data_IF_919163106382
#
_entry.id   IF_919163106382
#
_cell.length_a   1.000
_cell.length_b   1.000
_cell.length_c   1.000
_cell.angle_alpha   90.00
_cell.angle_beta   90.00
_cell.angle_gamma   90.00
#
_symmetry.space_group_name_H-M   'P 1'
#
loop_
_entity.id
_entity.type
_entity.pdbx_description
1 polymer ?
#
# COMPACT_ATOMS: atom_id res chain seq x y z
N UNK A 1 7.70 -12.79 11.49
CA UNK A 1 7.68 -11.86 12.96
C UNK A 1 8.02 -10.80 12.57
N UNK A 2 7.09 -9.41 12.36
CA UNK A 2 7.54 -8.30 11.60
C UNK A 2 7.57 -7.56 12.91
N UNK A 3 8.77 -6.95 13.30
CA UNK A 3 9.30 -6.26 14.79
C UNK A 3 8.90 -4.93 14.53
N UNK A 4 7.77 -4.68 15.54
CA UNK A 4 7.24 -3.05 15.45
C UNK A 4 8.31 -2.38 15.76
N UNK A 5 8.94 -1.49 15.04
CA UNK A 5 9.42 -0.58 14.94
C UNK A 5 9.34 0.58 15.40
N UNK A 6 9.81 1.51 16.85
CA UNK A 6 9.05 2.39 17.52
C UNK A 6 9.78 3.65 17.09
N UNK A 7 9.05 3.93 16.00
CA UNK A 7 9.21 5.40 15.75
C UNK A 7 8.05 6.21 15.58
N UNK A 8 7.28 6.71 16.50
CA UNK A 8 6.29 7.22 16.83
C UNK A 8 5.48 8.32 16.41
N UNK A 9 6.03 9.09 15.17
CA UNK A 9 5.68 10.55 14.59
C UNK A 9 4.64 9.80 13.41
N UNK A 10 5.62 8.78 12.56
CA UNK A 10 4.61 8.49 10.72
C UNK A 10 3.55 8.00 11.59
N UNK A 11 3.24 7.68 11.92
CA UNK A 11 2.19 5.86 12.40
C UNK A 11 1.43 6.92 13.56
N UNK A 12 1.73 8.22 14.30
CA UNK A 12 0.54 8.79 14.86
C UNK A 12 -0.08 10.05 13.59
N UNK A 13 0.53 10.56 13.30
CA UNK A 13 -0.09 11.11 12.05
C UNK A 13 -1.03 10.31 11.14
N UNK A 14 -0.35 9.10 10.83
CA UNK A 14 -1.05 7.85 9.77
C UNK A 14 -2.29 8.08 10.36
N UNK A 15 -2.37 7.11 11.29
CA UNK A 15 -3.66 6.73 12.53
C UNK A 15 -4.78 8.33 12.87
N UNK A 16 -4.36 9.02 12.76
CA UNK A 16 -5.24 10.67 12.87
C UNK A 16 -5.45 10.80 11.75
N UNK A 17 -5.25 10.39 10.62
CA UNK A 17 -6.15 10.80 9.65
C UNK A 17 -6.77 9.38 8.70
N UNK A 18 -6.80 8.47 9.56
CA UNK A 18 -7.62 7.38 9.09
C UNK A 18 -9.23 8.16 8.92
N UNK A 19 -9.78 8.11 9.56
CA UNK A 19 -11.29 9.15 9.33
C UNK A 19 -11.32 9.58 8.28
N UNK A 20 -10.15 10.74 8.10
CA UNK A 20 -10.40 11.35 6.69
C UNK A 20 -10.44 9.89 5.80
N UNK A 21 -9.62 9.28 5.58
CA UNK A 21 -9.33 7.96 4.39
C UNK A 21 -10.55 7.63 4.66
N UNK A 22 -11.28 7.03 5.32
CA UNK A 22 -12.52 6.37 5.09
C UNK A 22 -13.91 7.06 4.81
N UNK A 23 -13.85 8.31 4.96
CA UNK A 23 -14.47 9.12 4.33
C UNK A 23 -14.46 9.30 3.01
N UNK A 24 -13.19 9.66 2.65
CA UNK A 24 -12.75 10.22 1.16
C UNK A 24 -12.75 8.50 0.18
N UNK A 25 -12.86 7.43 1.13
CA UNK A 25 -13.19 6.20 0.55
C UNK A 25 -14.61 5.85 0.52
N UNK A 26 -15.28 6.86 0.82
CA UNK A 26 -16.54 6.08 1.27
C UNK A 26 -16.74 5.00 2.02
N UNK A 27 -15.98 4.90 2.84
CA UNK A 27 -16.23 3.89 3.76
C UNK A 27 -16.14 2.82 3.28
N UNK A 28 -15.23 1.86 2.27
CA UNK A 28 -14.57 1.35 1.31
C UNK A 28 -13.65 0.84 1.94
N UNK A 29 -12.63 1.64 2.99
CA UNK A 29 -11.62 1.13 3.67
C UNK A 29 -11.95 0.62 5.08
N UNK A 30 -11.33 -0.26 5.35
CA UNK A 30 -11.56 -0.81 6.89
C UNK A 30 -10.54 -1.34 7.49
N UNK A 31 -10.41 -1.86 9.03
CA UNK A 31 -8.90 -2.31 9.71
C UNK A 31 -7.64 -1.72 9.15
N UNK A 32 -7.51 -0.75 9.58
CA UNK A 32 -6.41 -0.10 9.09
C UNK A 32 -5.19 -0.28 9.83
N UNK A 33 -4.08 -1.43 9.78
CA UNK A 33 -2.42 -1.54 10.69
C UNK A 33 -1.67 -1.26 9.81
N UNK A 34 -1.17 -0.07 10.41
CA UNK A 34 0.01 0.68 10.44
C UNK A 34 1.48 0.13 10.69
N UNK A 35 2.16 -0.42 10.36
CA UNK A 35 3.54 -0.94 9.96
C UNK A 35 4.24 -0.16 9.51
N UNK A 36 5.90 -0.61 9.27
CA UNK A 36 7.17 -0.33 8.77
C UNK A 36 8.02 -1.38 8.57
N UNK A 37 8.26 -1.24 6.97
CA UNK A 37 9.06 -2.65 6.48
C UNK A 37 10.69 -2.14 6.06
N UNK A 38 11.48 -2.91 6.63
CA UNK A 38 12.86 -2.99 6.53
C UNK A 38 13.28 -1.56 5.22
N UNK A 39 12.82 -2.18 4.09
CA UNK A 39 13.13 -1.96 2.98
C UNK A 39 12.43 -0.39 2.92
N UNK A 40 11.47 0.29 3.66
CA UNK A 40 11.16 1.59 3.76
C UNK A 40 12.04 2.51 4.07
N UNK A 41 12.34 2.95 2.67
CA UNK A 41 13.23 4.78 2.58
C UNK A 41 12.07 5.42 2.93
N UNK A 42 12.54 6.16 3.97
CA UNK A 42 11.51 7.79 4.36
C UNK A 42 11.04 7.42 5.53
N UNK A 43 9.58 8.15 5.64
CA UNK A 43 8.35 8.60 6.76
C UNK A 43 7.62 8.25 6.31
N UNK A 44 7.01 7.41 5.18
CA UNK A 44 5.68 7.18 4.79
C UNK A 44 5.27 6.14 5.75
N UNK A 45 4.14 6.43 5.94
CA UNK A 45 3.45 5.45 6.50
C UNK A 45 2.75 4.20 5.31
N UNK A 46 2.97 2.98 6.43
CA UNK A 46 2.16 1.39 5.27
C UNK A 46 1.77 1.10 5.92
N UNK A 47 0.35 0.65 5.59
CA UNK A 47 -0.88 0.26 6.32
C UNK A 47 -1.33 -0.88 5.37
N UNK A 48 -1.55 -1.79 6.18
CA UNK A 48 -2.82 -3.03 5.62
C UNK A 48 -4.37 -2.91 5.61
N UNK A 49 -4.64 -2.62 5.34
CA UNK A 49 -6.44 -2.67 5.08
C UNK A 49 -7.51 -3.61 4.73
N UNK A 50 -8.72 -3.94 4.60
CA UNK A 50 -9.40 -4.47 4.26
C UNK A 50 -9.92 -3.36 2.85
N UNK A 51 -10.20 -3.64 1.75
CA UNK A 51 -11.24 -2.61 0.63
C UNK A 51 -12.49 -3.48 0.74
N UNK A 52 -13.70 -2.86 1.01
CA UNK A 52 -15.00 -3.86 0.41
C UNK A 52 -15.64 -2.96 -0.90
N UNK A 53 -15.99 -3.20 -1.61
CA UNK A 53 -16.65 -2.88 -2.87
C UNK A 53 -17.81 -4.38 -3.39
N UNK A 54 -18.95 -3.55 -3.19
CA UNK A 54 -19.74 -4.25 -3.82
C UNK A 54 -20.19 -5.87 -3.29
N UNK A 55 -20.01 -5.65 -1.74
CA UNK A 55 -19.85 -7.33 -1.11
C UNK A 55 -18.73 -7.73 -1.11
N UNK A 56 -17.97 -7.19 -2.05
CA UNK A 56 -16.55 -8.08 -2.04
C UNK A 56 -15.15 -7.37 -0.95
N UNK A 57 -14.85 -8.29 -0.63
CA UNK A 57 -13.64 -8.03 0.17
C UNK A 57 -12.19 -8.87 -0.24
N UNK A 58 -11.43 -7.90 0.30
CA UNK A 58 -9.78 -7.89 -0.51
C UNK A 58 -9.03 -7.43 0.26
N UNK A 59 -7.98 -8.29 0.58
CA UNK A 59 -6.44 -7.08 1.47
C UNK A 59 -6.18 -6.46 0.71
N UNK A 60 -5.65 -5.04 1.14
CA UNK A 60 -4.98 -4.14 0.59
C UNK A 60 -3.97 -3.40 1.35
N UNK A 61 -2.90 -2.55 0.45
CA UNK A 61 -1.79 -2.11 0.38
C UNK A 61 -2.17 -0.40 0.81
N UNK A 62 -2.32 0.60 1.95
CA UNK A 62 -2.48 1.93 2.03
C UNK A 62 -0.84 2.37 2.20
N UNK A 63 -0.49 3.00 1.34
CA UNK A 63 0.49 4.28 1.29
C UNK A 63 0.04 5.57 1.28
N UNK A 64 0.88 6.25 2.74
CA UNK A 64 0.58 7.74 2.74
C UNK A 64 1.73 8.28 3.98
N UNK A 65 2.19 9.52 3.44
CA UNK A 65 2.60 10.12 1.82
C UNK A 65 2.97 9.09 1.21
N UNK A 66 2.51 9.51 -0.29
CA UNK A 66 3.64 9.53 -1.58
C UNK A 66 3.78 10.33 -1.93
N UNK A 67 4.56 10.41 -3.09
CA UNK A 67 5.43 11.49 -3.70
C UNK A 67 4.50 11.16 -4.87
N UNK A 68 4.49 12.45 -5.31
CA UNK A 68 3.62 12.43 -6.89
C UNK A 68 4.27 11.93 -7.91
N UNK A 69 5.38 11.48 -8.07
CA UNK A 69 6.06 10.87 -9.45
C UNK A 69 5.34 9.44 -9.03
N UNK A 70 5.39 8.38 -7.94
CA UNK A 70 4.76 7.58 -7.77
C UNK A 70 3.18 7.55 -8.18
N UNK A 71 2.62 8.55 -7.42
CA UNK A 71 0.92 8.08 -7.63
C UNK A 71 0.69 8.03 -9.51
N UNK A 72 1.47 9.50 -9.83
CA UNK A 72 1.52 9.73 -11.34
C UNK A 72 1.84 7.71 -12.39
N UNK A 73 2.80 7.72 -12.07
CA UNK A 73 3.23 6.32 -12.43
C UNK A 73 2.33 5.16 -12.24
N UNK A 74 1.74 5.00 -11.08
CA UNK A 74 0.75 4.04 -10.85
C UNK A 74 -0.53 3.93 -11.39
N UNK A 75 -0.89 5.29 -11.56
CA UNK A 75 -2.27 5.41 -12.04
C UNK A 75 -1.89 5.26 -13.57
N UNK A 76 -0.74 5.81 -14.23
CA UNK A 76 -0.81 5.70 -15.94
C UNK A 76 -0.41 4.23 -16.15
N UNK A 77 -0.19 3.52 -15.12
CA UNK A 77 -0.01 2.16 -15.55
C UNK A 77 -0.90 1.11 -15.06
N UNK A 78 -2.14 1.14 -14.88
CA UNK A 78 -3.37 1.05 -14.60
C UNK A 78 -3.68 0.12 -16.17
N UNK A 79 -3.27 -0.69 -16.75
CA UNK A 79 -3.64 -1.03 -17.83
C UNK A 79 -3.99 -2.07 -17.82
N UNK A 80 -4.92 -3.22 -18.67
CA UNK A 80 -5.21 -4.67 -18.60
C UNK A 80 -3.84 -5.16 -18.37
N UNK A 81 -3.69 -6.46 -17.59
CA UNK A 81 -2.34 -7.41 -17.74
C UNK A 81 -1.09 -6.63 -17.34
N UNK A 82 -1.65 -5.68 -16.75
CA UNK A 82 0.12 -4.95 -16.06
C UNK A 82 0.17 -5.74 -14.96
N UNK A 83 1.79 -5.43 -14.96
CA UNK A 83 2.42 -6.12 -13.79
C UNK A 83 3.09 -5.31 -12.33
N UNK A 84 1.77 -4.54 -12.33
CA UNK A 84 1.60 -3.63 -11.33
C UNK A 84 0.49 -3.36 -10.75
N UNK A 85 0.79 -3.46 -8.91
CA UNK A 85 -0.39 -3.63 -8.00
C UNK A 85 -2.29 -2.90 -8.68
N UNK A 86 -3.12 -3.53 -8.18
CA UNK A 86 -4.21 -2.50 -8.97
C UNK A 86 -4.04 -1.66 -7.87
N UNK A 87 -4.80 -0.67 -8.45
CA UNK A 87 -5.14 0.42 -7.93
C UNK A 87 -6.59 0.66 -7.36
N UNK A 88 -7.23 0.59 -6.35
CA UNK A 88 -8.40 1.00 -5.81
C UNK A 88 -8.62 1.92 -5.67
N UNK A 89 -7.56 2.99 -4.81
CA UNK A 89 -8.08 4.38 -5.01
C UNK A 89 -7.02 5.33 -4.46
N UNK A 90 -7.02 6.34 -5.27
CA UNK A 90 -6.31 7.03 -4.66
C UNK A 90 -6.37 9.03 -4.73
N UNK A 91 -5.78 9.78 -3.53
CA UNK A 91 -5.67 10.99 -3.85
C UNK A 91 -5.03 11.93 -3.57
N UNK A 92 -4.53 13.29 -3.52
CA UNK A 92 -3.65 14.33 -3.91
C UNK A 92 -3.62 15.32 -2.69
N UNK A 93 -4.83 14.85 -2.14
CA UNK A 93 -5.17 16.19 -0.63
C UNK A 93 -5.71 14.61 0.34
N UNK A 94 -5.48 14.68 1.40
CA UNK A 94 -6.11 13.80 2.72
C UNK A 94 -6.41 15.34 3.48
N UNK A 95 -7.68 15.60 4.11
CA UNK A 95 -8.02 16.14 5.34
C UNK A 95 -7.64 17.52 4.92
N UNK A 96 -7.70 18.43 3.76
CA UNK A 96 -6.86 19.66 3.82
C UNK A 96 -4.86 19.85 3.52
N UNK A 97 -4.73 18.48 3.79
CA UNK A 97 -3.18 18.55 3.40
C UNK A 97 -3.29 18.30 2.10
N UNK A 98 -1.92 18.72 1.55
CA UNK A 98 -1.28 18.87 0.11
C UNK A 98 -0.30 17.52 0.73
N UNK A 99 -1.25 16.33 0.66
CA UNK A 99 -0.78 14.63 0.94
C UNK A 99 -1.11 13.66 0.07
N UNK A 100 -0.45 13.35 -0.86
CA UNK A 100 -0.81 12.18 -1.53
C UNK A 100 -0.68 11.20 -1.12
N UNK A 101 -1.71 9.77 -1.34
CA UNK A 101 -2.05 8.90 -1.19
C UNK A 101 -2.61 7.53 -1.70
N UNK A 102 -2.48 6.55 -1.75
CA UNK A 102 -3.03 5.38 -2.25
C UNK A 102 -3.14 4.26 -1.33
N UNK A 103 -4.67 3.14 -2.08
CA UNK A 103 -4.72 2.27 -1.66
C UNK A 103 -4.56 1.16 -2.94
N UNK A 104 -3.29 -0.20 -2.64
CA UNK A 104 -3.17 -0.69 -4.24
C UNK A 104 -3.37 -2.04 -3.82
N UNK A 105 -3.47 -2.74 -4.49
CA UNK A 105 -3.62 -4.19 -4.19
C UNK A 105 -2.26 -4.79 -3.21
N UNK A 106 -2.84 -5.77 -1.91
CA UNK A 106 -1.58 -6.63 -1.40
C UNK A 106 -1.80 -7.53 -2.57
N UNK A 107 -0.21 -7.84 -2.61
CA UNK A 107 -0.05 -8.83 -3.26
C UNK A 107 0.27 -10.31 -1.88
N UNK A 108 0.16 -11.71 -2.54
CA UNK A 108 0.19 -12.91 -1.35
C UNK A 108 1.17 -13.05 -0.61
N UNK A 109 2.45 -12.68 -1.93
CA UNK A 109 3.61 -12.94 -1.03
C UNK A 109 4.64 -11.52 -1.33
N UNK A 110 5.64 -11.39 -0.02
CA UNK A 110 6.36 -10.60 0.10
C UNK A 110 7.57 -10.46 -0.64
N UNK A 111 8.35 -8.78 -0.89
CA UNK A 111 9.66 -8.73 -1.65
C UNK A 111 10.53 -9.59 -1.49
N UNK A 112 11.60 -9.45 -2.43
CA UNK A 112 12.49 -10.00 -2.42
C UNK A 112 13.48 -9.69 -1.25
N UNK A 113 13.99 -9.84 -0.10
CA UNK A 113 14.84 -9.51 1.04
C UNK A 113 15.87 -10.33 0.96
N UNK A 114 16.72 -10.05 2.53
CA UNK A 114 18.14 -10.41 2.54
C UNK A 114 18.18 -12.06 2.21
N UNK A 115 17.26 -12.68 2.87
CA UNK A 115 17.10 -13.79 3.29
C UNK A 115 15.91 -14.91 1.66
N UNK A 116 17.00 -15.40 0.96
CA UNK A 116 16.82 -16.25 -0.08
C UNK A 116 15.83 -17.74 0.15
N UNK A 117 14.77 -17.73 -0.45
CA UNK A 117 14.05 -19.09 -0.06
C UNK A 117 14.16 -19.79 -1.43
N UNK A 118 13.88 -21.40 -1.36
CA UNK A 118 13.95 -21.68 -2.64
C UNK A 118 13.07 -21.66 -3.75
N UNK A 119 11.58 -21.11 -3.26
CA UNK A 119 10.60 -20.73 -4.01
C UNK A 119 10.89 -19.55 -4.82
N UNK A 120 11.96 -18.42 -4.37
CA UNK A 120 12.43 -17.39 -4.84
C UNK A 120 12.82 -17.44 -6.15
N UNK A 121 13.59 -18.48 -7.01
CA UNK A 121 13.72 -18.35 -7.44
C UNK A 121 12.48 -18.98 -9.37
N UNK A 122 12.40 -20.28 -8.39
CA UNK A 122 11.11 -20.32 -9.18
C UNK A 122 9.93 -19.36 -9.73
N UNK A 123 9.86 -18.22 -8.70
CA UNK A 123 8.93 -17.36 -8.67
C UNK A 123 9.28 -16.31 -9.75
N UNK A 124 10.98 -16.00 -9.61
CA UNK A 124 11.38 -14.75 -10.38
C UNK A 124 11.28 -15.38 -12.06
N UNK A 125 11.54 -16.86 -12.16
CA UNK A 125 11.21 -17.55 -13.52
C UNK A 125 10.19 -17.42 -14.18
N UNK A 126 9.43 -17.78 -13.33
CA UNK A 126 7.85 -17.67 -13.71
C UNK A 126 7.29 -16.63 -14.18
N UNK A 127 8.21 -14.64 -13.51
CA UNK A 127 7.46 -13.77 -13.64
C UNK A 127 7.95 -13.41 -15.16
N UNK A 128 9.18 -14.00 -15.35
CA UNK A 128 10.37 -13.38 -16.60
C UNK A 128 9.99 -13.99 -17.53
N UNK A 129 8.87 -15.04 -17.61
CA UNK A 129 8.70 -16.13 -18.87
C UNK A 129 7.25 -15.73 -19.49
N UNK A 130 6.28 -14.47 -18.43
CA UNK A 130 5.04 -14.05 -18.83
C UNK A 130 5.57 -12.78 -19.82
#
# INVERSE_FOLDING_TARGET
>A
MIESATSSIPSSLASSLEPALRKQTNNRIDKIHWFRTDWQRGGAATGFATWTDNGVSLEVVLKLPVNQCELQWTRKMQMPESVVPTLFASGEQLNGYDLAWMVIERFPIGPLGKHWEDSNIDRIANAAAR
#
